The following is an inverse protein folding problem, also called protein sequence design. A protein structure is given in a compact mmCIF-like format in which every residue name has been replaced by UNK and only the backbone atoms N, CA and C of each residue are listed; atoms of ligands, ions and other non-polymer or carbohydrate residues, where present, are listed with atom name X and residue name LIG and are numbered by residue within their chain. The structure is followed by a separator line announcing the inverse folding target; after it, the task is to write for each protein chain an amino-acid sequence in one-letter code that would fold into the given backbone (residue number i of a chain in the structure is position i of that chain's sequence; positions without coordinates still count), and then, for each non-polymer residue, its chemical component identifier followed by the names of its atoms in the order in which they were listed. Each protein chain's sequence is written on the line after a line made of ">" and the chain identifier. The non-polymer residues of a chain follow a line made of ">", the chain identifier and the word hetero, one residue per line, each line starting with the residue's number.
data_IF_238613774757
#
_entry.id   IF_238613774757
#
_cell.length_a   1.000
_cell.length_b   1.000
_cell.length_c   1.000
_cell.angle_alpha   90.00
_cell.angle_beta   90.00
_cell.angle_gamma   90.00
#
_symmetry.space_group_name_H-M   'P 1'
#
loop_
_entity.id
_entity.type
_entity.pdbx_description
1 polymer ?
#
# COMPACT_ATOMS: atom_id res chain seq x y z
N UNK A 1 60.11 42.04 12.03
CA UNK A 1 58.85 41.92 11.65
C UNK A 1 57.93 40.81 11.72
N UNK A 2 57.55 39.90 12.30
CA UNK A 2 56.43 38.92 13.39
C UNK A 2 55.35 39.07 12.22
N UNK A 3 55.05 37.96 11.38
CA UNK A 3 53.85 37.79 10.49
C UNK A 3 53.09 36.92 11.47
N UNK A 4 51.76 38.29 11.69
CA UNK A 4 50.90 37.02 12.51
C UNK A 4 49.60 36.51 11.80
N UNK A 5 50.01 34.78 11.30
CA UNK A 5 48.53 34.83 10.87
C UNK A 5 47.30 34.15 11.10
N UNK A 6 46.21 35.22 11.01
CA UNK A 6 44.59 34.37 11.53
C UNK A 6 44.36 32.89 11.39
N UNK A 7 44.04 32.56 12.37
CA UNK A 7 43.59 31.48 12.75
C UNK A 7 42.45 31.01 12.30
N UNK A 8 41.64 30.99 10.96
CA UNK A 8 40.24 30.39 10.48
C UNK A 8 39.47 29.42 11.47
N UNK A 9 39.13 29.47 12.42
CA UNK A 9 37.78 28.86 12.99
C UNK A 9 36.52 28.02 11.88
N UNK A 10 36.93 27.02 11.53
CA UNK A 10 35.98 26.36 10.84
C UNK A 10 35.15 26.12 12.22
N UNK A 11 33.98 26.79 12.18
CA UNK A 11 32.41 26.48 12.92
C UNK A 11 31.75 25.44 11.70
N UNK A 12 31.89 24.31 12.10
CA UNK A 12 31.07 22.81 11.73
C UNK A 12 29.58 23.41 11.80
N UNK A 13 28.93 24.02 11.24
CA UNK A 13 27.30 23.87 11.46
C UNK A 13 27.20 22.33 11.74
N UNK A 14 26.99 21.68 12.39
CA UNK A 14 25.97 20.31 12.60
C UNK A 14 24.77 20.67 12.39
N UNK A 15 24.31 20.50 10.76
CA UNK A 15 23.07 20.58 10.62
C UNK A 15 22.68 19.41 11.42
N UNK A 16 21.63 19.74 12.45
CA UNK A 16 21.07 18.21 13.28
C UNK A 16 19.90 17.82 12.33
N UNK A 17 20.25 16.97 11.63
CA UNK A 17 19.34 16.24 10.46
C UNK A 17 17.96 15.79 11.75
N UNK A 18 16.82 16.46 11.17
CA UNK A 18 15.72 15.76 12.10
C UNK A 18 15.86 14.01 11.94
N UNK A 19 15.19 13.60 12.45
CA UNK A 19 15.40 12.11 12.33
C UNK A 19 14.28 11.73 11.24
N UNK A 20 14.69 11.09 10.46
CA UNK A 20 13.69 10.51 9.15
C UNK A 20 12.64 10.09 10.45
N UNK A 21 11.05 10.37 9.50
CA UNK A 21 9.76 10.12 9.96
C UNK A 21 9.50 8.76 9.95
N UNK A 22 9.08 8.04 10.58
CA UNK A 22 9.25 6.44 10.29
C UNK A 22 7.67 6.61 9.48
N UNK A 23 7.44 5.09 9.00
CA UNK A 23 6.54 4.93 8.59
C UNK A 23 5.21 4.78 9.52
N UNK A 24 4.25 5.00 8.89
CA UNK A 24 3.00 4.85 9.79
C UNK A 24 2.42 3.55 9.19
N UNK A 25 1.71 3.27 10.29
CA UNK A 25 0.39 2.20 10.65
C UNK A 25 -0.66 2.30 10.30
N UNK A 26 -0.77 1.69 8.89
CA UNK A 26 -2.58 1.75 8.55
C UNK A 26 -3.58 0.37 8.18
N UNK A 27 -4.41 0.37 8.48
CA UNK A 27 -5.26 -1.14 8.25
C UNK A 27 -6.22 -0.60 6.89
N UNK A 28 -6.46 -1.57 6.35
CA UNK A 28 -7.84 -1.51 5.49
C UNK A 28 -9.17 -1.63 5.90
N UNK A 29 -10.10 -0.03 5.52
CA UNK A 29 -11.62 -0.21 5.99
C UNK A 29 -12.50 -1.68 5.84
N UNK A 30 -12.34 -2.28 5.16
CA UNK A 30 -13.12 -3.71 4.99
C UNK A 30 -12.40 -4.34 5.85
N UNK A 31 -11.63 -4.35 6.93
CA UNK A 31 -11.25 -5.09 8.36
C UNK A 31 -11.84 -4.33 9.25
N UNK A 32 -12.34 -3.29 9.36
CA UNK A 32 -12.56 -2.19 9.87
C UNK A 32 -14.12 -2.62 10.42
N UNK A 33 -14.97 -3.25 8.87
CA UNK A 33 -16.20 -3.51 8.90
C UNK A 33 -16.34 -5.29 9.19
N UNK A 34 -14.88 -5.70 8.67
CA UNK A 34 -15.17 -7.37 9.24
C UNK A 34 -15.25 -7.31 11.05
N UNK A 35 -14.32 -6.21 12.08
CA UNK A 35 -14.72 -6.20 13.26
C UNK A 35 -16.26 -5.76 13.63
N UNK A 36 -16.50 -4.57 12.91
CA UNK A 36 -18.28 -4.52 13.14
C UNK A 36 -19.08 -5.63 13.19
N UNK A 37 -18.86 -6.41 11.89
CA UNK A 37 -19.69 -7.49 11.80
C UNK A 37 -19.62 -8.80 13.27
N UNK A 38 -17.80 -9.00 13.43
CA UNK A 38 -18.08 -10.29 14.43
C UNK A 38 -18.05 -9.39 15.82
N UNK A 39 -18.17 -8.69 16.02
CA UNK A 39 -18.79 -8.20 17.37
C UNK A 39 -19.75 -7.68 17.45
N UNK A 40 -20.42 -7.37 17.00
CA UNK A 40 -22.04 -7.60 16.30
C UNK A 40 -21.84 -5.88 17.28
N UNK A 41 -20.92 -4.85 16.64
CA UNK A 41 -21.03 -3.22 17.09
C UNK A 41 -20.93 -2.37 15.71
N UNK A 42 -21.21 -1.03 15.52
CA UNK A 42 -21.31 -0.20 15.08
C UNK A 42 -20.21 -0.01 14.18
N UNK A 43 -19.90 0.50 12.85
CA UNK A 43 -18.86 0.69 12.02
C UNK A 43 -17.93 1.86 12.97
N UNK A 44 -18.23 2.60 13.10
CA UNK A 44 -17.59 4.02 14.67
C UNK A 44 -17.15 3.11 15.61
N UNK A 45 -18.07 2.39 16.53
CA UNK A 45 -17.33 1.96 17.71
C UNK A 45 -16.30 0.79 17.21
N UNK A 46 -16.34 -0.03 15.81
CA UNK A 46 -15.11 -0.78 15.78
C UNK A 46 -13.94 0.10 15.13
N UNK A 47 -14.07 1.21 14.39
CA UNK A 47 -13.00 1.79 13.92
C UNK A 47 -12.09 2.72 15.10
N UNK A 48 -13.02 3.10 16.26
CA UNK A 48 -12.91 3.77 17.72
C UNK A 48 -11.46 2.31 18.28
N UNK A 49 -12.13 1.28 18.41
CA UNK A 49 -11.27 0.04 19.07
C UNK A 49 -10.33 -0.06 17.99
N UNK A 50 -10.11 0.34 16.46
CA UNK A 50 -8.58 0.12 16.28
C UNK A 50 -8.28 1.24 15.89
N UNK A 51 -8.71 2.23 16.33
CA UNK A 51 -7.65 3.64 16.53
C UNK A 51 -7.54 3.78 18.04
N UNK A 52 -7.75 2.87 18.70
CA UNK A 52 -7.34 2.49 20.28
C UNK A 52 -6.24 1.64 20.37
N UNK A 53 -5.73 0.88 19.46
CA UNK A 53 -4.95 0.04 19.04
C UNK A 53 -3.66 0.70 18.78
N UNK A 54 -3.59 1.99 17.83
CA UNK A 54 -2.71 2.82 17.19
C UNK A 54 -2.52 2.81 15.90
N UNK A 55 -3.56 2.37 15.12
CA UNK A 55 -3.54 2.58 13.60
C UNK A 55 -3.62 4.09 13.47
N UNK A 56 -2.60 4.80 12.38
CA UNK A 56 -2.59 5.96 12.10
C UNK A 56 -3.43 6.29 11.02
N UNK A 57 -3.93 5.33 10.15
CA UNK A 57 -4.58 5.76 8.95
C UNK A 57 -5.59 4.58 8.17
N UNK A 58 -6.11 4.51 7.33
CA UNK A 58 -6.70 3.19 6.63
C UNK A 58 -7.16 3.07 5.38
N UNK A 59 -7.04 2.65 5.19
CA UNK A 59 -7.36 2.52 3.45
C UNK A 59 -8.53 2.39 2.78
N UNK A 60 -9.10 3.11 2.10
CA UNK A 60 -10.70 3.31 1.72
C UNK A 60 -10.88 2.70 0.09
N UNK A 61 -12.05 2.52 0.14
CA UNK A 61 -12.57 2.39 -1.46
C UNK A 61 -13.12 3.76 -1.71
N UNK A 62 -12.48 3.61 -3.36
CA UNK A 62 -13.20 5.16 -4.02
C UNK A 62 -14.45 5.01 -3.67
N UNK A 63 -15.31 4.01 -3.85
CA UNK A 63 -16.52 4.14 -3.59
C UNK A 63 -17.48 3.53 -1.99
N UNK A 64 -16.20 3.65 -1.13
CA UNK A 64 -16.69 4.19 0.42
C UNK A 64 -18.03 4.99 0.74
N UNK A 65 -18.64 4.73 1.43
CA UNK A 65 -20.30 5.55 2.39
C UNK A 65 -19.43 6.69 2.51
N UNK A 66 -19.77 7.95 2.44
CA UNK A 66 -18.91 9.52 2.61
C UNK A 66 -19.84 9.16 4.58
N UNK A 67 -20.64 8.50 4.66
CA UNK A 67 -20.92 8.96 6.54
C UNK A 67 -19.55 7.61 7.14
N UNK A 68 -19.06 7.15 6.73
CA UNK A 68 -17.81 6.15 7.14
C UNK A 68 -16.70 7.32 7.19
N UNK A 69 -16.30 7.65 5.81
CA UNK A 69 -15.51 8.74 5.59
C UNK A 69 -15.38 9.38 6.82
N UNK A 70 -16.37 10.27 7.18
CA UNK A 70 -16.21 11.03 7.83
C UNK A 70 -16.44 10.82 9.26
N UNK A 71 -17.11 9.24 9.48
CA UNK A 71 -16.53 8.95 11.18
C UNK A 71 -14.87 8.62 11.20
N UNK A 72 -14.57 7.85 10.54
CA UNK A 72 -12.61 7.81 10.22
C UNK A 72 -12.07 9.04 10.67
N UNK A 73 -12.55 10.25 10.04
CA UNK A 73 -12.10 11.43 9.89
C UNK A 73 -11.87 11.88 10.99
N UNK A 74 -13.67 11.89 11.80
CA UNK A 74 -13.64 12.53 13.17
C UNK A 74 -12.75 11.80 14.26
N UNK A 75 -12.31 10.17 14.14
CA UNK A 75 -11.71 9.59 14.97
C UNK A 75 -10.18 9.77 14.48
N UNK A 76 -9.82 10.91 13.99
CA UNK A 76 -8.18 11.20 13.27
C UNK A 76 -7.57 10.30 12.82
N UNK A 77 -8.34 9.29 11.64
CA UNK A 77 -7.49 8.43 10.75
C UNK A 77 -6.82 9.07 9.50
N UNK A 78 -5.80 8.93 9.38
CA UNK A 78 -5.14 9.44 8.36
C UNK A 78 -5.59 9.30 6.96
N UNK A 79 -5.91 9.98 5.93
CA UNK A 79 -5.59 8.78 4.41
C UNK A 79 -3.95 8.23 4.21
N UNK A 80 -4.30 7.15 3.85
CA UNK A 80 -3.17 6.23 3.65
C UNK A 80 -3.37 5.83 2.33
N UNK A 81 -4.78 5.92 1.60
CA UNK A 81 -4.32 5.23 0.31
C UNK A 81 -6.05 4.93 -0.44
N UNK A 82 -5.83 5.60 -1.44
CA UNK A 82 -7.38 5.22 -2.17
C UNK A 82 -7.61 4.43 -2.76
N UNK A 83 -8.44 2.79 -2.74
CA UNK A 83 -8.24 1.76 -3.75
C UNK A 83 -9.78 1.82 -5.05
N UNK A 84 -9.13 1.92 -6.03
CA UNK A 84 -10.08 1.92 -7.03
C UNK A 84 -9.93 0.67 -7.93
N UNK A 85 -11.30 -0.12 -7.70
CA UNK A 85 -11.20 -1.45 -8.50
C UNK A 85 -11.91 -0.73 -9.99
N UNK A 86 -10.73 -1.10 -10.97
CA UNK A 86 -10.98 -0.58 -12.21
C UNK A 86 -10.79 -1.94 -13.64
N UNK A 87 -12.03 -2.52 -13.98
CA UNK A 87 -11.86 -3.48 -15.02
C UNK A 87 -11.59 -3.70 -16.33
N UNK A 88 -10.08 -3.18 -16.11
CA UNK A 88 -9.46 -2.94 -17.82
C UNK A 88 -9.66 -4.31 -18.79
N UNK A 89 -10.15 -5.49 -17.65
CA UNK A 89 -10.29 -6.87 -18.58
C UNK A 89 -11.51 -6.35 -19.70
N UNK A 90 -12.29 -5.86 -19.14
CA UNK A 90 -14.15 -5.71 -19.51
C UNK A 90 -13.70 -4.37 -20.60
N UNK A 91 -12.96 -3.76 -21.16
CA UNK A 91 -12.58 -2.54 -21.50
C UNK A 91 -12.73 -1.22 -21.31
N UNK A 92 -12.51 -0.25 -21.70
CA UNK A 92 -12.89 0.77 -21.26
C UNK A 92 -13.76 1.90 -20.07
N UNK A 93 -12.77 2.32 -19.32
CA UNK A 93 -13.90 2.48 -17.85
C UNK A 93 -13.54 4.00 -17.70
N UNK A 94 -14.30 5.14 -18.59
CA UNK A 94 -14.29 6.72 -18.26
C UNK A 94 -14.94 6.57 -17.10
N UNK A 95 -15.79 6.18 -16.97
CA UNK A 95 -16.69 6.91 -15.53
C UNK A 95 -16.28 6.52 -14.39
N UNK A 96 -15.51 4.76 -14.14
CA UNK A 96 -14.84 4.59 -12.97
C UNK A 96 -13.39 5.05 -12.99
N UNK A 97 -13.07 5.75 -13.82
CA UNK A 97 -11.66 6.29 -13.97
C UNK A 97 -11.96 8.10 -13.48
N UNK A 98 -13.21 8.78 -14.17
CA UNK A 98 -13.90 9.68 -13.44
C UNK A 98 -14.06 10.12 -12.07
N UNK A 99 -14.79 9.06 -11.61
CA UNK A 99 -15.34 8.72 -9.87
C UNK A 99 -13.86 8.69 -9.00
N UNK A 100 -12.59 7.67 -10.20
CA UNK A 100 -11.46 7.73 -9.14
C UNK A 100 -10.98 9.21 -8.78
N UNK A 101 -10.76 9.74 -10.02
CA UNK A 101 -10.25 11.43 -9.59
C UNK A 101 -10.78 11.97 -8.65
N UNK A 102 -12.42 12.42 -8.83
CA UNK A 102 -13.36 13.09 -8.15
C UNK A 102 -13.07 12.71 -7.22
N UNK A 103 -13.05 11.21 -6.21
CA UNK A 103 -12.99 11.00 -5.06
C UNK A 103 -11.54 11.44 -4.23
N UNK A 104 -10.19 11.45 -4.41
CA UNK A 104 -9.46 12.08 -4.45
C UNK A 104 -9.28 13.42 -4.92
N UNK A 105 -9.81 14.33 -5.81
CA UNK A 105 -10.13 15.60 -5.01
C UNK A 105 -10.83 15.97 -3.89
N UNK A 106 -11.88 15.46 -3.94
CA UNK A 106 -13.45 15.77 -3.05
C UNK A 106 -12.50 15.18 -1.49
N UNK A 107 -12.21 14.19 -1.14
CA UNK A 107 -11.97 13.60 0.07
C UNK A 107 -10.38 13.66 0.49
N UNK A 108 -9.10 14.18 -0.48
CA UNK A 108 -7.70 15.25 -0.44
C UNK A 108 -7.20 13.99 -0.03
N UNK A 109 -7.30 12.86 -0.49
CA UNK A 109 -6.00 11.49 -0.89
C UNK A 109 -5.18 11.75 -1.71
N UNK A 110 -4.05 11.59 -1.55
CA UNK A 110 -3.02 11.78 -2.66
C UNK A 110 -2.26 10.85 -3.16
N UNK A 111 -2.90 9.66 -3.28
CA UNK A 111 -2.76 8.69 -3.57
C UNK A 111 -3.57 7.66 -3.95
N UNK A 112 -3.18 6.80 -5.35
CA UNK A 112 -4.59 5.82 -5.89
C UNK A 112 -3.88 4.42 -5.91
N UNK A 113 -4.20 3.59 -5.04
CA UNK A 113 -4.07 2.10 -5.45
C UNK A 113 -5.16 1.59 -6.86
N UNK A 114 -4.60 1.15 -7.93
CA UNK A 114 -5.67 0.78 -9.05
C UNK A 114 -5.67 -0.78 -9.01
N UNK A 115 -6.18 -1.40 -8.35
CA UNK A 115 -6.91 -2.92 -9.38
C UNK A 115 -7.66 -3.11 -10.01
N UNK A 116 -6.33 -3.61 -11.21
CA UNK A 116 -6.91 -3.38 -12.67
C UNK A 116 -7.95 -4.49 -13.09
N UNK A 117 -8.58 -5.08 -12.23
CA UNK A 117 -9.32 -6.52 -12.68
C UNK A 117 -8.44 -7.55 -13.10
N UNK A 118 -9.40 -8.21 -13.67
CA UNK A 118 -8.60 -9.55 -14.88
C UNK A 118 -9.12 -9.88 -16.21
N UNK A 119 -8.28 -10.01 -16.32
CA UNK A 119 -8.48 -10.52 -18.04
C UNK A 119 -9.42 -11.69 -18.86
N UNK A 120 -10.64 -11.61 -19.08
CA UNK A 120 -11.32 -12.63 -19.45
C UNK A 120 -10.03 -14.10 -20.06
N UNK A 121 -11.08 -15.28 -19.95
CA UNK A 121 -10.55 -16.46 -20.80
C UNK A 121 -10.41 -16.96 -21.47
N UNK A 122 -9.17 -16.83 -22.53
CA UNK A 122 -8.27 -17.26 -23.95
C UNK A 122 -8.39 -15.54 -24.43
N UNK A 123 -8.20 -14.37 -23.25
CA UNK A 123 -7.36 -13.39 -24.02
C UNK A 123 -6.32 -13.28 -24.83
N UNK A 124 -5.80 -12.79 -25.68
CA UNK A 124 -4.96 -12.95 -26.28
C UNK A 124 -3.78 -11.96 -25.72
N UNK A 125 -2.68 -11.95 -26.49
CA UNK A 125 -1.32 -11.15 -26.27
C UNK A 125 -1.95 -9.24 -26.50
N UNK A 126 -2.24 -9.83 -27.61
CA UNK A 126 -3.02 -7.83 -28.19
C UNK A 126 -3.99 -7.30 -27.05
N UNK A 127 -5.20 -8.34 -26.82
CA UNK A 127 -6.32 -8.07 -25.70
C UNK A 127 -5.32 -7.20 -24.42
N UNK A 128 -4.39 -8.31 -23.83
CA UNK A 128 -3.59 -7.56 -22.63
C UNK A 128 -2.97 -6.49 -22.81
N UNK A 129 -1.99 -5.94 -24.02
CA UNK A 129 -1.66 -4.45 -24.10
C UNK A 129 -2.40 -3.72 -24.71
N UNK A 130 -3.21 -4.18 -25.31
CA UNK A 130 -4.55 -3.00 -25.28
C UNK A 130 -4.89 -2.59 -23.49
N UNK A 131 -5.35 -3.47 -22.70
CA UNK A 131 -5.42 -2.97 -21.12
C UNK A 131 -4.44 -2.78 -20.52
N UNK A 132 -3.02 -2.64 -20.90
CA UNK A 132 -2.16 -2.24 -20.47
C UNK A 132 -2.10 -1.02 -20.79
N UNK A 133 -2.38 -0.15 -22.12
CA UNK A 133 -2.45 0.76 -22.73
C UNK A 133 -3.20 1.66 -21.98
N UNK A 134 -4.53 1.05 -21.90
CA UNK A 134 -5.69 1.49 -20.91
C UNK A 134 -5.50 2.25 -18.92
N UNK A 135 -4.42 1.32 -19.07
CA UNK A 135 -3.62 1.24 -17.48
C UNK A 135 -3.06 2.85 -17.60
N UNK A 136 -2.09 2.65 -18.58
CA UNK A 136 -1.10 3.73 -18.30
C UNK A 136 -1.92 4.70 -19.41
N UNK A 137 -2.92 4.92 -20.00
CA UNK A 137 -3.42 6.45 -20.43
C UNK A 137 -4.09 6.94 -18.82
N UNK A 138 -4.59 6.07 -17.87
CA UNK A 138 -5.06 6.53 -16.36
C UNK A 138 -4.54 6.94 -16.19
N UNK A 139 -3.12 6.44 -15.74
CA UNK A 139 -2.16 6.78 -14.82
C UNK A 139 -1.03 7.89 -15.08
N UNK A 140 -1.06 8.30 -16.71
CA UNK A 140 -0.59 9.22 -16.99
C UNK A 140 -1.76 10.51 -16.37
N UNK A 141 -3.44 10.91 -16.97
CA UNK A 141 -3.95 11.66 -16.14
C UNK A 141 -4.22 11.84 -14.48
N UNK A 142 -4.07 10.63 -13.74
CA UNK A 142 -3.96 11.02 -12.59
C UNK A 142 -2.68 12.06 -12.18
N UNK A 143 -1.28 11.50 -12.66
CA UNK A 143 -0.18 11.98 -12.41
C UNK A 143 -0.20 13.69 -13.04
N UNK A 144 -0.81 13.63 -13.88
CA UNK A 144 -1.38 15.27 -14.94
C UNK A 144 -2.13 16.01 -13.52
N UNK A 145 -2.68 15.44 -12.99
CA UNK A 145 -3.49 16.10 -11.66
C UNK A 145 -2.60 16.18 -10.08
N UNK A 146 -1.41 15.90 -10.41
CA UNK A 146 -0.80 15.92 -9.28
C UNK A 146 -1.06 14.40 -7.99
N UNK A 147 -1.34 13.14 -8.67
CA UNK A 147 -1.53 12.47 -7.84
C UNK A 147 -0.66 11.24 -8.13
N UNK A 148 -0.60 10.38 -6.86
CA UNK A 148 0.54 9.48 -7.47
C UNK A 148 -0.60 7.89 -7.22
N UNK A 149 -0.64 6.94 -8.61
CA UNK A 149 -1.44 6.04 -8.86
C UNK A 149 -0.08 4.74 -9.27
N UNK A 150 -0.86 3.86 -8.73
CA UNK A 150 -0.12 2.64 -7.99
C UNK A 150 -0.84 1.48 -8.65
N UNK A 151 0.09 0.35 -8.69
CA UNK A 151 -0.66 -1.13 -9.20
C UNK A 151 0.43 -1.93 -8.07
N UNK A 152 -0.72 -3.02 -7.83
CA UNK A 152 -0.37 -3.91 -6.69
C UNK A 152 0.22 -5.12 -7.41
N UNK A 153 0.95 -5.97 -7.02
CA UNK A 153 1.17 -7.80 -6.85
C UNK A 153 0.00 -8.43 -6.66
N UNK A 154 -0.40 -9.16 -7.67
CA UNK A 154 -2.14 -10.04 -7.19
C UNK A 154 -2.09 -11.28 -7.43
N UNK A 155 -3.12 -11.85 -6.35
CA UNK A 155 -2.96 -13.35 -6.07
C UNK A 155 -3.92 -14.05 -7.29
N UNK A 156 -3.96 -13.66 -8.34
CA UNK A 156 -4.93 -14.14 -9.66
C UNK A 156 -4.10 -14.23 -11.14
N UNK A 157 -3.97 -15.59 -11.55
CA UNK A 157 -3.14 -15.76 -12.70
C UNK A 157 -3.43 -14.80 -14.22
N UNK A 158 -4.98 -14.34 -14.00
CA UNK A 158 -5.65 -13.75 -14.91
C UNK A 158 -5.26 -12.16 -14.55
N UNK A 159 -4.75 -11.79 -13.64
CA UNK A 159 -4.83 -10.16 -13.46
C UNK A 159 -3.20 -9.50 -14.82
N UNK A 160 -3.13 -8.83 -14.73
CA UNK A 160 -2.11 -8.13 -15.61
C UNK A 160 -0.83 -7.83 -14.54
N UNK A 161 -0.81 -7.95 -13.12
CA UNK A 161 -0.09 -7.71 -12.34
C UNK A 161 0.35 -8.79 -11.30
N UNK A 162 -0.31 -9.90 -11.80
CA UNK A 162 0.21 -11.58 -10.90
C UNK A 162 1.37 -11.37 -10.63
N UNK A 163 2.50 -11.57 -11.75
CA UNK A 163 3.83 -11.53 -11.33
C UNK A 163 4.92 -10.50 -11.57
N UNK A 164 6.06 -10.80 -11.38
CA UNK A 164 6.82 -9.28 -11.63
C UNK A 164 7.41 -9.21 -12.82
N UNK A 165 7.25 -10.53 -13.40
CA UNK A 165 7.08 -9.84 -15.61
C UNK A 165 5.49 -9.40 -16.11
N UNK A 166 4.80 -9.43 -15.21
CA UNK A 166 3.62 -8.67 -15.36
C UNK A 166 3.39 -6.88 -14.94
N UNK A 167 4.17 -6.92 -13.74
CA UNK A 167 4.36 -5.65 -13.28
C UNK A 167 5.79 -4.83 -14.23
N UNK A 168 6.65 -6.05 -14.66
CA UNK A 168 8.02 -4.88 -15.55
C UNK A 168 7.00 -4.54 -17.04
N UNK A 169 6.17 -5.81 -17.36
CA UNK A 169 5.18 -5.53 -18.47
C UNK A 169 4.42 -3.44 -18.44
N UNK A 170 3.97 -3.40 -17.49
CA UNK A 170 3.20 -2.19 -16.77
C UNK A 170 4.07 -1.23 -16.48
N UNK A 171 5.36 -0.97 -15.79
CA UNK A 171 5.94 -0.65 -15.41
C UNK A 171 7.00 0.23 -16.47
N UNK A 172 7.61 -0.69 -17.43
CA UNK A 172 8.27 -0.29 -18.79
C UNK A 172 7.12 0.73 -19.99
N UNK A 173 5.85 0.29 -19.75
CA UNK A 173 4.66 1.06 -20.40
C UNK A 173 4.52 2.39 -20.26
N UNK A 174 4.04 2.79 -18.73
CA UNK A 174 4.26 3.78 -17.56
C UNK A 174 5.15 4.17 -16.67
N UNK A 175 5.78 4.97 -17.11
CA UNK A 175 6.81 6.04 -16.25
C UNK A 175 5.81 5.77 -14.96
N UNK A 176 4.49 6.72 -14.63
CA UNK A 176 4.06 7.23 -14.23
C UNK A 176 3.35 6.49 -12.87
N UNK A 177 3.68 5.18 -12.99
CA UNK A 177 2.96 4.62 -12.25
C UNK A 177 3.73 4.00 -11.26
N UNK A 178 3.51 4.18 -9.79
CA UNK A 178 4.26 3.24 -8.42
C UNK A 178 3.59 2.36 -8.74
N UNK A 179 4.48 1.59 -7.37
CA UNK A 179 4.29 0.03 -6.76
C UNK A 179 3.18 0.05 -5.20
N UNK A 180 2.47 -0.51 -4.81
CA UNK A 180 2.18 -1.35 -4.07
C UNK A 180 2.28 -2.36 -3.98
N UNK A 181 3.04 -2.51 -2.71
CA UNK A 181 3.69 -3.44 -2.50
C UNK A 181 3.17 -4.16 -1.43
N UNK A 182 2.39 -5.39 -2.02
CA UNK A 182 1.78 -6.44 -1.03
C UNK A 182 3.35 -7.09 -0.97
N UNK A 183 3.34 -7.82 0.05
CA UNK A 183 4.10 -8.41 1.00
C UNK A 183 3.87 -9.90 0.48
N UNK A 184 2.53 -10.55 0.41
CA UNK A 184 1.97 -11.83 0.47
C UNK A 184 1.51 -12.56 -0.84
N UNK A 185 1.32 -11.56 -1.58
CA UNK A 185 0.73 -11.69 -3.19
C UNK A 185 1.96 -12.85 -3.66
N UNK A 186 3.30 -12.01 -4.08
CA UNK A 186 3.84 -12.70 -4.63
C UNK A 186 4.20 -14.41 -4.53
N UNK A 187 4.00 -14.70 -3.47
CA UNK A 187 3.85 -16.19 -3.14
C UNK A 187 3.30 -17.01 -4.22
N UNK A 188 1.98 -16.42 -4.28
CA UNK A 188 1.04 -17.00 -5.28
C UNK A 188 1.72 -17.28 -6.60
N UNK A 189 2.34 -16.38 -7.32
CA UNK A 189 3.12 -16.64 -8.16
C UNK A 189 4.39 -17.71 -8.36
N UNK A 190 4.75 -17.90 -7.31
CA UNK A 190 5.90 -18.49 -6.98
C UNK A 190 6.88 -17.54 -6.89
N UNK A 191 6.85 -16.12 -6.85
CA UNK A 191 8.00 -14.78 -7.31
C UNK A 191 8.53 -14.87 -5.58
N UNK A 192 9.82 -14.36 -4.96
CA UNK A 192 10.12 -14.26 -3.99
C UNK A 192 10.14 -12.36 -3.52
N UNK A 193 9.45 -12.27 -2.66
CA UNK A 193 9.14 -10.86 -2.04
C UNK A 193 10.16 -10.18 -2.05
N UNK A 194 11.42 -10.81 -1.43
CA UNK A 194 12.77 -10.13 -1.25
C UNK A 194 13.27 -9.60 -2.33
N UNK A 195 13.22 -10.48 -3.55
CA UNK A 195 13.79 -10.19 -4.61
C UNK A 195 13.20 -9.13 -5.66
N UNK A 196 11.48 -9.53 -5.51
CA UNK A 196 10.42 -8.47 -5.67
C UNK A 196 10.77 -6.65 -5.09
N UNK A 197 11.12 -7.08 -4.23
CA UNK A 197 11.36 -5.94 -2.99
C UNK A 197 12.70 -4.82 -4.00
N UNK A 198 14.03 -5.49 -3.88
CA UNK A 198 14.68 -5.17 -4.68
C UNK A 198 15.04 -4.76 -6.06
N UNK A 199 14.18 -5.49 -6.56
CA UNK A 199 13.97 -4.89 -7.94
C UNK A 199 12.92 -3.90 -8.31
N UNK A 200 11.81 -3.53 -7.25
CA UNK A 200 11.20 -2.57 -7.21
C UNK A 200 11.20 -1.43 -6.43
N UNK A 201 12.27 -1.57 -5.84
CA UNK A 201 11.87 -0.83 -4.40
C UNK A 201 11.85 0.98 -4.69
N UNK A 202 12.32 1.43 -5.84
CA UNK A 202 12.45 2.84 -5.95
C UNK A 202 11.28 3.03 -6.86
N UNK A 203 9.89 1.86 -6.65
CA UNK A 203 8.63 2.36 -7.67
C UNK A 203 7.85 2.26 -6.38
N UNK A 204 7.97 1.92 -5.08
CA UNK A 204 7.16 1.50 -4.12
C UNK A 204 6.71 3.24 -3.23
N UNK A 205 5.37 3.42 -3.20
CA UNK A 205 4.41 4.49 -2.71
C UNK A 205 4.13 4.23 -1.43
N UNK A 206 3.63 2.92 -1.68
CA UNK A 206 2.82 2.33 -0.54
C UNK A 206 3.08 1.02 -0.63
N UNK A 207 2.69 0.41 1.09
CA UNK A 207 2.48 -0.92 1.42
C UNK A 207 2.12 -1.74 2.11
N UNK A 208 1.45 -2.62 1.11
CA UNK A 208 0.25 -3.89 2.38
C UNK A 208 1.18 -4.87 3.00
N UNK A 209 1.24 -5.20 3.98
CA UNK A 209 2.07 -6.03 4.74
C UNK A 209 0.59 -7.18 5.13
N UNK A 210 1.00 -8.02 4.44
CA UNK A 210 0.33 -9.21 4.33
C UNK A 210 1.17 -10.23 4.40
N UNK A 211 0.43 -11.54 5.64
CA UNK A 211 1.40 -12.57 6.14
C UNK A 211 0.81 -13.32 6.10
N UNK A 212 0.98 -14.92 5.69
CA UNK A 212 0.36 -16.26 5.15
C UNK A 212 1.47 -17.38 6.65
N UNK A 213 0.52 -18.04 6.49
CA UNK A 213 0.73 -19.18 7.52
C UNK A 213 2.06 -20.31 6.91
N UNK A 214 1.95 -20.41 5.95
CA UNK A 214 2.85 -21.30 5.11
C UNK A 214 2.85 -21.30 3.68
N UNK A 215 3.82 -21.34 2.81
CA UNK A 215 4.28 -21.28 1.28
C UNK A 215 3.07 -21.89 0.52
N UNK A 216 2.71 -22.98 1.41
CA UNK A 216 1.33 -24.28 1.17
C UNK A 216 0.00 -23.86 1.51
N UNK A 217 -0.29 -22.91 2.34
CA UNK A 217 -1.30 -22.37 3.27
C UNK A 217 -1.51 -21.37 3.07
N UNK A 218 -1.83 -20.13 2.21
CA UNK A 218 -2.05 -18.77 1.77
C UNK A 218 -3.52 -18.40 2.72
N UNK A 219 -3.94 -19.03 3.78
CA UNK A 219 -4.60 -18.41 4.90
C UNK A 219 -3.70 -16.90 5.47
N UNK A 220 -4.36 -15.86 5.46
CA UNK A 220 -3.71 -14.86 6.02
C UNK A 220 -3.70 -15.12 7.43
N UNK A 221 -2.27 -14.59 8.54
CA UNK A 221 -2.01 -14.38 9.76
C UNK A 221 -1.47 -13.10 9.73
N UNK A 222 -1.76 -12.54 11.24
CA UNK A 222 -1.18 -10.95 11.75
C UNK A 222 0.27 -10.71 11.04
N UNK A 223 0.75 -9.79 9.92
CA UNK A 223 1.67 -9.67 10.23
C UNK A 223 2.90 -9.72 10.76
N UNK A 224 4.08 -10.63 10.67
CA UNK A 224 5.10 -10.51 11.14
C UNK A 224 5.04 -12.03 12.35
N UNK A 225 3.87 -12.81 11.65
CA UNK A 225 3.96 -14.03 12.68
C UNK A 225 3.47 -15.12 11.61
N UNK A 226 3.66 -15.00 10.44
CA UNK A 226 3.98 -15.93 9.48
C UNK A 226 4.83 -16.44 8.64
N UNK A 227 4.92 -16.65 7.43
CA UNK A 227 5.97 -17.45 6.50
C UNK A 227 6.78 -16.19 5.85
N UNK A 228 6.08 -15.05 5.91
CA UNK A 228 6.71 -14.08 5.15
C UNK A 228 7.65 -13.23 5.76
N UNK A 229 8.81 -12.52 5.30
CA UNK A 229 9.75 -12.09 5.62
C UNK A 229 9.32 -10.74 6.25
N UNK A 230 8.25 -10.12 6.30
CA UNK A 230 8.27 -8.95 7.44
C UNK A 230 8.97 -8.35 7.83
N UNK A 231 10.09 -8.86 8.61
CA UNK A 231 10.71 -8.00 9.54
C UNK A 231 11.99 -7.38 8.57
N UNK A 232 12.49 -8.26 7.83
CA UNK A 232 13.62 -8.14 6.15
C UNK A 232 13.31 -6.91 5.92
N UNK A 233 11.88 -7.36 5.36
CA UNK A 233 11.41 -5.99 4.33
C UNK A 233 11.09 -4.68 4.83
N UNK A 234 10.39 -4.95 5.99
CA UNK A 234 10.41 -3.57 6.99
C UNK A 234 11.46 -2.98 6.74
N UNK A 235 12.61 -3.76 7.36
CA UNK A 235 14.36 -3.05 8.22
C UNK A 235 14.50 -2.76 6.47
N UNK A 236 14.89 -3.32 5.42
CA UNK A 236 14.53 -2.79 4.21
C UNK A 236 14.38 -1.26 3.76
N UNK A 237 13.30 -1.24 3.69
CA UNK A 237 11.73 -0.16 3.65
C UNK A 237 12.45 1.04 4.25
N UNK A 238 12.77 0.78 5.91
CA UNK A 238 13.42 1.88 6.76
C UNK A 238 14.71 2.34 6.38
N UNK A 239 15.62 1.32 5.74
CA UNK A 239 17.04 1.62 5.76
C UNK A 239 16.79 2.22 4.62
N UNK A 240 16.30 2.27 3.69
CA UNK A 240 16.05 3.41 1.93
C UNK A 240 15.39 4.73 2.11
N UNK A 241 14.78 4.66 3.70
CA UNK A 241 14.41 6.02 3.89
C UNK A 241 12.65 6.24 3.68
N UNK A 242 11.77 4.95 3.53
CA UNK A 242 10.75 5.24 3.55
C UNK A 242 9.73 4.95 4.40
N UNK A 243 9.05 6.16 4.27
CA UNK A 243 7.90 6.62 5.45
C UNK A 243 6.64 6.98 5.12
N UNK A 244 6.38 6.47 4.16
CA UNK A 244 5.18 6.22 3.66
C UNK A 244 4.25 5.28 4.80
N UNK A 245 3.26 4.78 4.46
CA UNK A 245 2.14 3.55 4.92
C UNK A 245 2.54 2.08 5.13
N UNK A 246 2.41 1.79 6.21
CA UNK A 246 2.48 -0.10 6.00
C UNK A 246 0.99 -0.16 6.55
N UNK A 247 0.06 -0.74 5.52
CA UNK A 247 -1.20 -1.06 5.29
C UNK A 247 -1.26 -2.90 6.02
N UNK A 248 -1.93 -2.65 7.15
CA UNK A 248 -2.17 -4.51 7.70
C UNK A 248 -3.24 -4.76 6.51
N UNK A 249 -2.99 -6.14 5.97
CA UNK A 249 -4.12 -6.73 5.08
C UNK A 249 -4.12 -7.91 5.24
N UNK A 250 -5.18 -8.35 6.42
CA UNK A 250 -4.93 -9.97 6.30
C UNK A 250 -6.87 -10.58 6.34
N UNK A 251 -7.00 -10.43 5.29
CA UNK A 251 -8.35 -11.21 4.85
C UNK A 251 -8.91 -12.92 5.12
N UNK A 252 -9.78 -12.78 5.74
CA UNK A 252 -10.51 -14.07 5.82
C UNK A 252 -10.05 -14.52 7.51
N UNK A 253 -9.45 -13.25 8.14
CA UNK A 253 -9.13 -13.49 9.84
C UNK A 253 -10.74 -13.78 10.30
N UNK A 254 -10.73 -14.67 11.22
CA UNK A 254 -12.46 -15.15 12.23
C UNK A 254 -12.29 -14.43 13.33
N UNK A 255 -11.48 -13.80 13.67
CA UNK A 255 -11.11 -12.77 15.12
C UNK A 255 -10.21 -11.42 14.88
N UNK A 256 -10.92 -11.06 14.06
CA UNK A 256 -9.98 -9.29 13.16
C UNK A 256 -9.92 -8.75 14.22
N UNK A 257 -10.27 -7.85 15.11
CA UNK A 257 -9.85 -7.49 16.17
C UNK A 257 -8.78 -7.59 17.19
N UNK A 258 -8.33 -9.15 17.50
CA UNK A 258 -7.63 -9.88 18.05
C UNK A 258 -6.05 -9.66 16.92
N UNK A 259 -6.46 -10.14 15.78
CA UNK A 259 -5.52 -10.50 15.19
C UNK A 259 -5.05 -9.17 14.41
N UNK A 260 -5.91 -8.00 14.07
CA UNK A 260 -5.12 -6.41 14.01
C UNK A 260 -3.98 -6.00 14.85
N UNK A 261 -4.91 -6.50 16.84
CA UNK A 261 -3.91 -6.19 17.64
C UNK A 261 -2.47 -6.55 17.42
N UNK A 262 -2.33 -7.78 17.18
CA UNK A 262 -1.26 -8.71 17.11
C UNK A 262 -0.01 -8.20 15.88
N UNK A 263 -0.63 -8.20 14.68
CA UNK A 263 -0.17 -6.89 13.83
C UNK A 263 0.26 -5.82 13.66
N UNK A 264 -0.72 -4.79 14.50
CA UNK A 264 0.01 -3.75 15.04
C UNK A 264 0.98 -3.91 15.92
N UNK A 265 1.24 -4.39 16.76
CA UNK A 265 1.98 -5.38 18.09
C UNK A 265 3.31 -5.27 17.52
N UNK A 266 3.32 -6.61 16.32
CA UNK A 266 4.55 -7.48 15.67
C UNK A 266 5.55 -6.26 14.93
N UNK A 267 4.31 -5.43 13.85
CA UNK A 267 4.63 -4.19 13.21
C UNK A 267 5.88 -3.52 13.46
N UNK A 268 5.00 -2.66 15.00
CA UNK A 268 5.61 -1.70 15.97
C UNK A 268 7.18 -2.29 16.33
N UNK A 269 7.07 -3.62 16.92
CA UNK A 269 8.51 -4.12 17.40
C UNK A 269 9.19 -4.14 16.44
N UNK A 270 8.93 -4.73 15.05
CA UNK A 270 10.05 -4.70 14.03
C UNK A 270 10.32 -3.17 13.65
N UNK A 271 9.63 -2.27 13.81
CA UNK A 271 9.66 -0.77 14.16
C UNK A 271 10.98 -0.07 14.29
N UNK A 272 10.85 -0.39 15.94
CA UNK A 272 11.70 -0.27 17.05
C UNK A 272 13.00 -0.96 17.21
N UNK A 273 13.24 -1.80 15.84
CA UNK A 273 14.78 -2.96 16.10
C UNK A 273 14.24 -4.01 17.10
N UNK A 274 13.51 -4.49 17.96
CA UNK A 274 13.29 -5.35 18.52
C UNK A 274 12.92 -6.76 18.55
#
# INVERSE_FOLDING_TARGET
>A
MKKILPLLALLLCACGQKPAEKPKISIFCDHIWTVARQEGISFREAAAKIREIGYDGADVRVLQDPDELRILDSLGFGHSCAIADIDYGAGEQPEMEAAALAFLETYGYDRLLLVTGLMPEGSTAADRDAARQRIAAFAQRVKDKGFCIMVEDFDNPRSLCYNMAGLDSLFALSPSLGHVFDTGNYLFAGDDALVAYDKFQNRIGHVHLKDRVAPDDMHCVPAGSGCIPIAEIVGKLVASGYNGWLTVEQYGSRQMLADSKAAYANVTAILKGE
#
